data_IF_133580531651
#
_entry.id   IF_133580531651
#
_cell.length_a   1.000
_cell.length_b   1.000
_cell.length_c   1.000
_cell.angle_alpha   90.00
_cell.angle_beta   90.00
_cell.angle_gamma   90.00
#
_symmetry.space_group_name_H-M   'P 1'
#
loop_
_entity.id
_entity.type
_entity.pdbx_description
1 polymer ?
#
# COMPACT_ATOMS: atom_id res chain seq x y z
N UNK A 1 -0.92 14.16 12.50
CA UNK A 1 0.48 14.56 11.29
C UNK A 1 0.92 15.16 13.21
N UNK A 2 2.30 14.20 12.94
CA UNK A 2 2.90 14.53 14.44
C UNK A 2 4.42 15.07 13.84
N UNK A 3 5.22 16.48 14.13
CA UNK A 3 6.62 16.47 14.35
C UNK A 3 7.15 16.36 15.53
N UNK A 4 8.19 16.04 15.52
CA UNK A 4 9.21 15.29 16.48
C UNK A 4 10.65 16.06 16.52
N UNK A 5 11.27 15.26 17.65
CA UNK A 5 12.59 16.05 17.35
C UNK A 5 12.94 17.82 16.80
N UNK A 6 12.23 18.35 17.61
CA UNK A 6 12.31 19.89 16.94
C UNK A 6 12.20 20.47 15.71
N UNK A 7 11.27 19.26 15.04
CA UNK A 7 10.87 19.63 13.37
C UNK A 7 11.78 18.36 12.56
N UNK A 8 13.06 17.93 12.90
CA UNK A 8 13.80 16.85 12.28
C UNK A 8 12.73 15.76 11.96
N UNK A 9 12.01 15.29 12.51
CA UNK A 9 10.72 14.29 12.70
C UNK A 9 9.63 14.31 12.25
N UNK A 10 9.13 14.18 11.23
CA UNK A 10 7.53 14.43 10.99
C UNK A 10 6.97 12.72 10.57
N UNK A 11 5.35 12.41 11.68
CA UNK A 11 5.11 11.21 11.23
C UNK A 11 3.14 11.29 10.81
N UNK A 12 3.29 10.74 9.57
CA UNK A 12 1.84 11.12 9.47
C UNK A 12 1.17 9.43 9.34
N UNK A 13 -0.01 9.45 9.99
CA UNK A 13 -1.11 8.23 10.13
C UNK A 13 -2.04 8.49 9.68
N UNK A 14 -2.79 8.38 7.96
CA UNK A 14 -3.96 8.27 8.13
C UNK A 14 -4.81 7.42 7.68
N UNK A 15 -6.34 7.06 7.73
CA UNK A 15 -6.82 6.44 7.37
C UNK A 15 -7.93 6.85 6.94
N UNK A 16 -8.79 6.39 5.77
CA UNK A 16 -10.23 7.01 4.85
C UNK A 16 -11.16 5.22 5.05
N UNK A 17 -11.88 5.25 5.24
CA UNK A 17 -12.95 4.36 4.97
C UNK A 17 -14.49 4.73 4.61
N UNK A 18 -14.69 4.42 3.31
CA UNK A 18 -15.54 4.70 2.40
C UNK A 18 -16.73 3.55 2.51
N UNK A 19 -17.93 4.11 2.36
CA UNK A 19 -18.51 2.79 2.20
C UNK A 19 -19.66 3.65 1.15
N UNK A 20 -20.26 2.43 0.08
CA UNK A 20 -20.92 2.92 -0.95
C UNK A 20 -22.49 2.20 -1.34
N UNK A 21 -23.52 2.62 -1.27
CA UNK A 21 -24.63 1.61 -1.84
C UNK A 21 -25.26 2.10 -3.07
N UNK A 22 -25.60 1.17 -3.76
CA UNK A 22 -26.62 1.02 -5.23
C UNK A 22 -27.59 0.67 -5.09
N UNK A 23 -28.93 0.84 -4.99
CA UNK A 23 -29.88 0.07 -4.65
C UNK A 23 -31.02 0.17 -6.39
N UNK A 24 -31.41 -0.92 -6.75
CA UNK A 24 -32.02 -0.83 -7.95
C UNK A 24 -33.89 -0.51 -8.07
N UNK A 25 -34.44 0.30 -8.43
CA UNK A 25 -35.81 0.18 -8.25
C UNK A 25 -36.56 -0.95 -8.56
N UNK A 26 -36.14 -1.65 -9.56
CA UNK A 26 -36.84 -2.70 -9.84
C UNK A 26 -36.47 -4.22 -9.09
N UNK A 27 -36.25 -4.17 -7.69
CA UNK A 27 -36.09 -5.07 -7.06
C UNK A 27 -34.78 -6.18 -6.97
N UNK A 28 -33.41 -5.40 -7.92
CA UNK A 28 -32.65 -6.27 -8.20
C UNK A 28 -31.96 -6.36 -6.56
N UNK A 29 -30.80 -6.85 -6.56
CA UNK A 29 -29.92 -7.00 -5.19
C UNK A 29 -29.07 -6.09 -5.36
N UNK A 30 -29.19 -5.72 -4.34
CA UNK A 30 -28.35 -4.00 -3.92
C UNK A 30 -26.85 -4.22 -4.33
N UNK A 31 -26.05 -3.25 -4.82
CA UNK A 31 -24.83 -3.31 -4.99
C UNK A 31 -23.89 -2.57 -3.43
N UNK A 32 -23.05 -3.00 -3.02
CA UNK A 32 -22.44 -2.20 -2.00
C UNK A 32 -20.72 -2.40 -1.88
N UNK A 33 -20.06 -1.16 -1.74
CA UNK A 33 -18.53 -1.70 -1.57
C UNK A 33 -18.25 -0.96 -0.19
N UNK A 34 -17.55 -1.17 0.52
CA UNK A 34 -16.56 -1.01 1.60
C UNK A 34 -15.01 -0.72 1.23
N UNK A 35 -14.77 0.46 1.09
CA UNK A 35 -13.21 0.73 0.94
C UNK A 35 -12.15 1.51 2.32
N UNK A 36 -11.58 1.06 2.46
CA UNK A 36 -10.16 1.77 3.17
C UNK A 36 -9.11 1.65 2.65
N UNK A 37 -8.75 3.08 2.92
CA UNK A 37 -7.32 3.39 2.48
C UNK A 37 -6.77 4.01 3.64
N UNK A 38 -5.06 3.38 3.56
CA UNK A 38 -4.04 4.44 4.38
C UNK A 38 -3.20 4.87 3.90
N UNK A 39 -2.37 5.80 4.40
CA UNK A 39 -1.08 6.50 4.15
C UNK A 39 -0.30 7.00 5.43
N UNK A 40 0.99 6.20 5.83
CA UNK A 40 1.49 6.51 6.62
C UNK A 40 2.94 6.72 5.96
N UNK A 41 3.56 7.97 6.75
CA UNK A 41 4.81 8.80 5.88
C UNK A 41 5.45 9.19 7.32
N UNK A 42 6.59 8.77 7.44
CA UNK A 42 7.93 8.92 8.03
C UNK A 42 8.69 9.64 7.78
N UNK A 43 9.37 10.82 7.97
CA UNK A 43 10.55 11.19 7.84
C UNK A 43 11.56 11.51 9.01
N UNK A 44 12.78 11.43 8.93
CA UNK A 44 13.91 11.81 9.78
C UNK A 44 15.04 12.07 9.20
N UNK A 45 15.62 13.43 10.04
CA UNK A 45 16.74 13.51 9.66
C UNK A 45 17.45 13.20 11.14
N UNK A 46 18.75 12.77 10.63
CA UNK A 46 20.04 12.66 11.73
C UNK A 46 21.58 13.54 11.37
N UNK A 47 22.00 14.32 11.86
CA UNK A 47 23.26 14.83 11.69
C UNK A 47 24.05 13.53 12.46
N UNK A 48 25.25 13.60 11.34
CA UNK A 48 26.59 12.62 11.33
C UNK A 48 27.83 13.84 11.74
N UNK A 49 28.66 13.05 11.33
CA UNK A 49 30.14 13.51 11.74
C UNK A 49 30.34 14.06 10.30
N UNK A 50 31.70 15.22 10.29
CA UNK A 50 31.94 15.77 8.82
C UNK A 50 30.82 16.33 7.88
N UNK A 51 30.07 17.10 8.55
CA UNK A 51 28.92 17.66 7.77
C UNK A 51 28.04 17.20 6.86
N UNK A 52 28.07 15.39 7.48
CA UNK A 52 27.01 14.62 7.10
C UNK A 52 25.72 14.62 7.89
N UNK A 53 24.65 14.74 6.74
CA UNK A 53 22.75 14.49 6.79
C UNK A 53 22.80 12.94 6.97
N UNK A 54 21.94 12.24 7.51
CA UNK A 54 21.17 10.94 6.91
C UNK A 54 19.71 11.39 7.05
N UNK A 55 19.21 11.40 6.02
CA UNK A 55 18.15 11.45 5.66
C UNK A 55 16.87 10.39 5.24
N UNK A 56 15.90 9.97 6.52
CA UNK A 56 15.23 8.22 6.62
C UNK A 56 13.72 8.67 6.15
N UNK A 57 13.02 8.20 5.13
CA UNK A 57 12.02 8.38 4.73
C UNK A 57 11.30 6.76 4.68
N UNK A 58 10.08 6.73 4.84
CA UNK A 58 9.49 5.44 4.97
C UNK A 58 7.66 6.28 4.52
N UNK A 59 7.24 4.75 3.73
CA UNK A 59 5.61 5.46 3.09
C UNK A 59 5.38 4.07 3.50
N UNK A 60 3.94 3.54 3.61
CA UNK A 60 2.73 2.73 3.21
C UNK A 60 2.13 3.34 2.80
N UNK A 61 1.78 2.68 1.70
CA UNK A 61 0.08 3.23 1.38
C UNK A 61 -0.82 1.65 0.96
N UNK A 62 -1.70 1.84 1.69
CA UNK A 62 -3.25 0.79 1.94
C UNK A 62 -4.15 1.23 1.17
N UNK A 63 -4.47 -0.45 0.48
CA UNK A 63 -5.91 0.05 0.15
C UNK A 63 -6.30 -1.27 0.24
N UNK A 64 -7.78 -1.60 0.62
CA UNK A 64 -8.81 -2.84 1.46
C UNK A 64 -10.08 -2.71 0.84
N UNK A 65 -10.29 -3.17 -0.45
CA UNK A 65 -11.50 -3.34 -0.93
C UNK A 65 -12.77 -4.33 -1.19
N UNK A 66 -14.01 -4.07 -0.11
CA UNK A 66 -14.67 -5.51 -0.53
C UNK A 66 -16.11 -4.81 -1.50
N UNK A 67 -16.46 -6.31 -1.79
CA UNK A 67 -17.53 -5.67 -3.01
C UNK A 67 -18.71 -6.79 -2.72
N UNK A 68 -19.70 -6.30 -2.40
CA UNK A 68 -21.28 -7.23 -2.30
C UNK A 68 -22.49 -6.96 -3.16
N UNK A 69 -23.06 -8.13 -3.61
CA UNK A 69 -24.44 -7.96 -4.24
C UNK A 69 -24.90 -8.38 -2.95
N UNK A 70 -26.32 -8.02 -2.84
CA UNK A 70 -27.17 -8.24 -1.50
C UNK A 70 -25.90 -8.80 -0.63
N UNK A 71 -26.39 -9.83 0.02
CA UNK A 71 -25.53 -10.14 1.39
C UNK A 71 -24.45 -11.08 0.93
N UNK A 72 -24.10 -11.62 -0.16
CA UNK A 72 -23.09 -12.56 -0.82
C UNK A 72 -21.62 -11.11 -1.32
N UNK A 73 -20.62 -11.03 -0.69
CA UNK A 73 -19.09 -11.16 -0.76
C UNK A 73 -19.05 -11.60 -2.41
N UNK A 74 -18.65 -10.56 -3.21
CA UNK A 74 -18.22 -11.47 -4.68
C UNK A 74 -17.18 -10.92 -4.81
N UNK A 75 -16.30 -9.31 -4.26
CA UNK A 75 -14.96 -9.80 -4.45
C UNK A 75 -14.02 -8.93 -3.05
N UNK A 76 -12.96 -9.24 -3.18
CA UNK A 76 -12.07 -8.72 -1.68
C UNK A 76 -10.90 -8.30 -2.55
N UNK A 77 -10.36 -7.13 -2.51
CA UNK A 77 -8.74 -6.59 -2.84
C UNK A 77 -8.22 -6.19 -1.42
N UNK A 78 -6.89 -6.50 -1.55
CA UNK A 78 -6.05 -5.90 -0.87
C UNK A 78 -4.73 -5.88 -1.60
N UNK A 79 -4.31 -4.56 -1.14
CA UNK A 79 -2.97 -3.65 -2.04
C UNK A 79 -2.22 -3.05 -0.81
N UNK A 80 -1.14 -3.50 -0.15
CA UNK A 80 -0.03 -3.02 0.72
C UNK A 80 1.49 -2.60 0.04
N UNK A 81 1.45 -1.57 -0.50
CA UNK A 81 2.97 -0.65 -0.59
C UNK A 81 3.89 -0.28 0.38
N UNK A 82 5.15 -0.16 0.49
CA UNK A 82 5.76 0.33 1.48
C UNK A 82 7.34 0.42 0.42
N UNK A 83 7.18 1.31 1.18
CA UNK A 83 9.34 2.26 0.36
C UNK A 83 9.59 2.49 1.84
N UNK A 84 10.98 2.00 1.69
CA UNK A 84 11.83 2.78 2.37
C UNK A 84 13.34 3.82 1.80
N UNK A 85 13.13 4.76 2.00
CA UNK A 85 14.41 4.97 1.37
C UNK A 85 15.74 6.05 2.07
N UNK A 86 16.92 5.83 2.32
CA UNK A 86 17.89 6.37 3.17
C UNK A 86 18.69 7.62 2.11
N UNK A 87 19.02 8.47 2.84
CA UNK A 87 19.92 9.48 1.53
C UNK A 87 21.01 10.31 2.49
N UNK A 88 22.11 10.11 2.19
CA UNK A 88 23.43 10.47 2.66
C UNK A 88 23.49 11.70 2.15
N UNK A 89 23.95 12.85 3.08
CA UNK A 89 24.15 14.28 2.48
C UNK A 89 25.28 15.01 2.86
N UNK A 90 26.25 15.34 2.39
CA UNK A 90 27.32 15.75 3.03
C UNK A 90 27.55 17.24 2.24
N UNK A 91 27.49 18.10 3.26
CA UNK A 91 27.41 19.76 2.36
C UNK A 91 26.30 19.43 1.74
N UNK A 92 26.38 20.12 0.43
CA UNK A 92 25.40 20.31 -0.43
C UNK A 92 25.35 18.60 -1.98
N UNK A 93 25.64 18.13 -1.07
CA UNK A 93 26.29 16.91 -1.91
C UNK A 93 25.53 15.61 -1.73
N UNK A 94 25.06 15.06 -2.46
CA UNK A 94 24.37 13.59 -2.24
C UNK A 94 25.57 12.56 -2.42
N UNK A 95 26.04 11.88 -1.23
CA UNK A 95 27.10 11.60 -1.09
C UNK A 95 26.36 9.50 -1.33
N UNK A 96 25.35 9.40 -1.14
CA UNK A 96 24.88 8.33 -0.87
C UNK A 96 23.45 8.07 -1.11
N UNK A 97 22.74 6.69 -0.87
CA UNK A 97 21.39 6.42 -1.06
C UNK A 97 21.16 5.10 -0.86
N UNK A 98 20.09 4.39 -0.25
CA UNK A 98 19.59 3.64 -0.55
C UNK A 98 18.13 3.32 -0.20
N UNK A 99 17.34 2.80 -1.62
CA UNK A 99 15.96 2.28 -1.23
C UNK A 99 15.51 0.79 -1.29
N UNK A 100 14.10 0.53 -0.73
CA UNK A 100 13.76 -0.88 -0.74
C UNK A 100 12.63 -0.71 -1.05
N UNK A 101 11.62 -1.26 -1.99
CA UNK A 101 9.97 -1.30 -2.04
C UNK A 101 9.68 -2.54 -1.46
N UNK A 102 8.28 -3.05 -1.26
CA UNK A 102 7.72 -3.92 -0.96
C UNK A 102 6.18 -4.11 -1.38
N UNK A 103 5.58 -4.64 -2.05
CA UNK A 103 4.16 -4.88 -2.29
C UNK A 103 4.00 -6.01 -2.38
N UNK A 104 2.81 -6.15 -1.93
CA UNK A 104 1.70 -7.26 -1.46
C UNK A 104 0.21 -6.94 -1.98
N UNK A 105 0.50 -7.39 -3.25
CA UNK A 105 -1.27 -7.32 -3.91
C UNK A 105 -1.80 -8.62 -3.83
N UNK A 106 -3.07 -8.58 -3.81
CA UNK A 106 -4.26 -10.08 -3.44
C UNK A 106 -5.80 -9.26 -4.02
N UNK A 107 -5.81 -10.07 -4.94
CA UNK A 107 -7.91 -9.79 -5.41
C UNK A 107 -8.13 -11.16 -5.27
N UNK A 108 -9.40 -11.35 -5.13
CA UNK A 108 -10.49 -12.58 -5.02
C UNK A 108 -11.72 -12.42 -5.41
N UNK A 109 -12.17 -12.95 -6.45
CA UNK A 109 -13.75 -12.64 -6.72
C UNK A 109 -14.15 -12.02 -8.03
N UNK A 110 -15.02 -12.47 -8.61
CA UNK A 110 -15.41 -11.72 -10.02
C UNK A 110 -15.88 -12.91 -10.76
N UNK A 111 -16.78 -13.73 -11.02
CA UNK A 111 -17.10 -14.51 -11.80
C UNK A 111 -16.97 -14.44 -13.06
N UNK A 112 -16.18 -15.25 -13.73
CA UNK A 112 -16.21 -15.02 -15.38
C UNK A 112 -17.16 -15.62 -15.62
N UNK A 113 -17.49 -15.98 -16.98
CA UNK A 113 -18.64 -15.96 -17.98
C UNK A 113 -18.47 -17.75 -17.49
N UNK A 114 -17.40 -18.31 -16.97
CA UNK A 114 -17.24 -19.90 -17.12
C UNK A 114 -18.12 -20.27 -15.48
N UNK A 115 -17.90 -19.12 -14.60
CA UNK A 115 -18.15 -19.40 -13.58
C UNK A 115 -17.07 -19.57 -12.50
N UNK A 116 -16.00 -19.36 -12.95
CA UNK A 116 -14.73 -19.48 -12.08
C UNK A 116 -14.47 -18.32 -11.51
N UNK A 117 -13.47 -18.22 -10.01
CA UNK A 117 -13.25 -16.95 -9.49
C UNK A 117 -11.91 -16.53 -10.58
N UNK A 118 -12.41 -14.98 -10.76
CA UNK A 118 -10.75 -14.51 -10.86
C UNK A 118 -10.00 -14.11 -9.64
N UNK A 119 -8.70 -14.96 -9.45
CA UNK A 119 -7.72 -14.99 -8.69
C UNK A 119 -6.53 -14.13 -8.67
N UNK A 120 -5.83 -13.16 -8.63
CA UNK A 120 -5.01 -12.82 -8.41
C UNK A 120 -3.97 -12.71 -6.83
N UNK A 121 -2.36 -12.81 -6.94
CA UNK A 121 -1.68 -12.22 -6.31
C UNK A 121 -0.57 -11.77 -6.61
N UNK A 122 0.39 -10.96 -5.74
CA UNK A 122 1.69 -11.01 -6.25
C UNK A 122 2.27 -10.28 -4.87
N UNK A 123 3.45 -10.82 -4.31
CA UNK A 123 4.23 -10.70 -3.76
C UNK A 123 6.13 -9.83 -4.17
N UNK A 124 6.03 -8.66 -4.32
CA UNK A 124 7.29 -8.17 -5.06
C UNK A 124 7.81 -7.56 -3.97
N UNK A 125 9.52 -7.08 -4.09
CA UNK A 125 10.13 -6.31 -3.12
C UNK A 125 11.41 -6.06 -4.27
N UNK A 126 11.86 -5.02 -4.20
CA UNK A 126 12.95 -4.54 -4.64
C UNK A 126 14.33 -3.74 -3.69
N UNK A 127 15.47 -3.77 -3.83
CA UNK A 127 16.17 -2.97 -3.35
C UNK A 127 17.19 -2.61 -4.57
N UNK A 128 17.84 -1.45 -4.28
CA UNK A 128 18.67 -0.43 -4.77
C UNK A 128 18.11 -0.73 -6.62
N UNK A 129 17.15 -1.14 -7.13
CA UNK A 129 16.32 -0.76 -8.30
C UNK A 129 16.53 -2.49 -8.58
N UNK A 130 17.03 -3.18 -8.08
CA UNK A 130 16.29 -5.01 -8.19
C UNK A 130 15.41 -5.41 -7.81
N UNK A 131 14.90 -6.14 -8.57
CA UNK A 131 14.00 -7.20 -7.70
C UNK A 131 14.75 -7.72 -7.01
N UNK A 132 14.54 -7.91 -5.80
CA UNK A 132 15.03 -9.55 -4.79
C UNK A 132 13.92 -10.45 -4.40
N UNK A 133 12.81 -10.20 -4.57
CA UNK A 133 11.42 -11.46 -4.21
C UNK A 133 10.39 -11.00 -5.32
N UNK A 134 9.62 -12.35 -5.93
CA UNK A 134 8.59 -11.69 -6.89
C UNK A 134 8.04 -13.32 -7.18
N UNK A 135 6.98 -13.15 -6.27
CA UNK A 135 6.13 -14.46 -6.00
C UNK A 135 4.85 -14.03 -6.53
N UNK A 136 4.16 -14.61 -7.95
CA UNK A 136 2.79 -14.06 -8.64
C UNK A 136 2.37 -15.70 -8.19
N UNK A 137 0.54 -15.67 -8.46
CA UNK A 137 0.37 -16.44 -9.03
C UNK A 137 -1.84 -16.48 -8.73
N UNK A 138 -2.10 -17.17 -9.40
CA UNK A 138 -3.67 -16.82 -9.84
C UNK A 138 -5.05 -17.76 -8.81
N UNK A 139 -4.36 -18.72 -8.32
CA UNK A 139 -4.98 -19.54 -7.46
C UNK A 139 -5.96 -19.49 -6.22
N UNK A 140 -7.14 -19.24 -6.49
CA UNK A 140 -7.80 -19.31 -4.96
C UNK A 140 -7.63 -20.30 -4.06
N UNK A 141 -7.01 -20.07 -2.80
CA UNK A 141 -7.19 -21.35 -1.99
C UNK A 141 -8.91 -21.66 -1.60
N UNK A 142 -9.52 -22.87 -2.30
CA UNK A 142 -11.13 -22.96 -1.73
C UNK A 142 -10.84 -23.36 -0.03
#
# INVERSE_FOLDING_TARGET
MEMGKGGDSQRVKQRCNVSDKVSFSGGGPSLRSTNRFSVELYTDSKAGRNNTVLLETRVALGLGNRRFRGAKEVSRLGNLQRARGEMVVQGDLVSGGFGETKQWYNYGGGEEEDGSDKCYFRDVSSKNYTIVHDRQGNKCHK
#
